data_IF_272069906580
#
_entry.id   IF_272069906580
#
_cell.length_a   1.000
_cell.length_b   1.000
_cell.length_c   1.000
_cell.angle_alpha   90.00
_cell.angle_beta   90.00
_cell.angle_gamma   90.00
#
_symmetry.space_group_name_H-M   'P 1'
#
loop_
_entity.id
_entity.type
_entity.pdbx_description
1 polymer ?
#
# COMPACT_ATOMS: atom_id res chain seq x y z
N UNK A 1 -10.40 -0.59 -8.63
CA UNK A 1 -8.59 0.06 -9.49
C UNK A 1 -7.60 -0.79 -8.57
N UNK A 2 -7.12 -0.64 -6.92
CA UNK A 2 -5.87 -1.43 -6.63
C UNK A 2 -6.16 -2.96 -6.78
N UNK A 3 -7.02 -3.56 -6.23
CA UNK A 3 -7.75 -5.15 -5.88
C UNK A 3 -7.28 -5.66 -7.37
N UNK A 4 -8.15 -4.83 -8.37
CA UNK A 4 -8.39 -5.56 -9.70
C UNK A 4 -7.36 -5.60 -10.53
N UNK A 5 -6.30 -4.13 -10.74
CA UNK A 5 -5.35 -4.45 -10.99
C UNK A 5 -4.12 -5.18 -10.93
N UNK A 6 -4.01 -5.37 -9.14
CA UNK A 6 -3.40 -6.34 -8.54
C UNK A 6 -3.81 -8.02 -9.02
N UNK A 7 -5.27 -8.27 -9.13
CA UNK A 7 -5.79 -9.58 -9.36
C UNK A 7 -5.09 -9.79 -10.75
N UNK A 8 -4.96 -9.04 -11.79
CA UNK A 8 -4.90 -9.46 -13.03
C UNK A 8 -3.14 -9.89 -13.29
N UNK A 9 -2.46 -8.08 -12.74
CA UNK A 9 -1.32 -8.48 -12.44
C UNK A 9 -0.34 -8.60 -11.28
N UNK A 10 0.93 -9.00 -11.13
CA UNK A 10 1.63 -9.39 -10.31
C UNK A 10 2.36 -8.11 -9.16
N UNK A 11 0.96 -6.88 -9.68
CA UNK A 11 1.55 -5.97 -8.94
C UNK A 11 2.17 -5.57 -7.36
N UNK A 12 2.94 -4.73 -7.06
CA UNK A 12 3.66 -4.24 -5.85
C UNK A 12 3.09 -3.22 -5.37
N UNK A 13 2.03 -2.87 -4.32
CA UNK A 13 1.43 -1.85 -3.59
C UNK A 13 2.12 -1.70 -1.91
N UNK A 14 2.20 0.19 -1.97
CA UNK A 14 2.62 -0.05 -0.97
C UNK A 14 1.61 1.35 -0.14
N UNK A 15 0.93 0.97 0.89
CA UNK A 15 -0.24 1.77 1.28
C UNK A 15 0.68 3.03 2.75
N UNK A 16 0.99 4.26 2.44
CA UNK A 16 1.63 5.06 3.45
C UNK A 16 1.07 6.08 4.00
N UNK A 17 1.12 6.07 4.99
CA UNK A 17 0.44 7.33 6.17
C UNK A 17 1.16 7.94 7.21
N UNK A 18 0.76 9.31 7.26
CA UNK A 18 1.91 9.66 8.66
C UNK A 18 1.12 9.43 9.96
N UNK A 19 0.16 8.99 10.15
CA UNK A 19 0.15 8.66 11.94
C UNK A 19 -0.62 7.12 12.03
N UNK A 20 -0.01 6.82 12.84
CA UNK A 20 0.10 4.75 12.56
C UNK A 20 -1.44 4.54 14.07
N UNK A 21 -2.11 5.10 14.90
CA UNK A 21 -2.95 4.86 15.97
C UNK A 21 -4.35 4.85 15.53
N UNK A 22 -5.22 4.99 14.85
CA UNK A 22 -6.47 4.82 14.08
C UNK A 22 -6.91 4.19 12.80
N UNK A 23 -5.67 3.95 11.89
CA UNK A 23 -6.14 4.29 10.20
C UNK A 23 -5.33 2.43 9.70
N UNK A 24 -5.25 2.04 10.63
CA UNK A 24 -4.81 0.34 10.41
C UNK A 24 -6.19 -0.16 9.78
N UNK A 25 -6.96 0.15 10.35
CA UNK A 25 -8.31 -0.58 10.06
C UNK A 25 -8.81 0.19 9.07
N UNK A 26 -8.93 1.77 8.67
CA UNK A 26 -9.69 2.39 7.53
C UNK A 26 -9.33 1.74 6.11
N UNK A 27 -8.21 2.06 5.50
CA UNK A 27 -7.87 1.36 4.18
C UNK A 27 -7.51 -0.15 3.80
N UNK A 28 -7.14 -0.95 5.15
CA UNK A 28 -7.10 -2.42 5.08
C UNK A 28 -8.74 -2.66 5.06
N UNK A 29 -9.46 -2.41 5.86
CA UNK A 29 -11.10 -2.66 5.35
C UNK A 29 -11.44 -2.10 4.04
N UNK A 30 -10.71 -1.03 3.73
CA UNK A 30 -11.47 -0.98 1.92
C UNK A 30 -11.11 -2.00 1.33
N UNK A 31 -10.43 -2.35 1.46
CA UNK A 31 -9.28 -3.26 0.24
C UNK A 31 -9.94 -4.68 0.37
N UNK A 32 -9.87 -5.24 2.06
CA UNK A 32 -10.76 -6.48 2.39
C UNK A 32 -12.03 -6.25 1.88
N UNK A 33 -13.28 -5.18 2.24
CA UNK A 33 -14.31 -5.01 1.77
C UNK A 33 -14.75 -5.16 0.27
N UNK A 34 -13.94 -4.90 -0.61
CA UNK A 34 -13.78 -4.75 -2.23
C UNK A 34 -13.00 -6.43 -2.84
N UNK A 35 -12.48 -7.02 -1.72
CA UNK A 35 -12.24 -8.39 -2.11
C UNK A 35 -13.38 -9.54 -1.81
N UNK A 36 -13.62 -8.94 -0.61
CA UNK A 36 -14.97 -9.57 -0.27
C UNK A 36 -15.97 -9.05 -1.71
N UNK A 37 -16.49 -8.41 -1.91
CA UNK A 37 -17.49 -7.75 -2.95
C UNK A 37 -17.26 -8.23 -4.49
N UNK A 38 -15.72 -8.46 -4.04
CA UNK A 38 -15.72 -8.77 -5.55
C UNK A 38 -15.58 -10.63 -5.43
N UNK A 39 -15.80 -11.07 -4.53
CA UNK A 39 -15.79 -12.76 -4.04
C UNK A 39 -14.33 -13.04 -4.48
N UNK A 40 -13.05 -12.53 -4.06
CA UNK A 40 -11.61 -12.94 -4.64
C UNK A 40 -10.91 -13.28 -2.79
N UNK A 41 -11.67 -13.97 -2.14
CA UNK A 41 -11.11 -14.08 -0.74
C UNK A 41 -10.36 -15.27 -0.73
N UNK A 42 -10.48 -16.27 -1.84
CA UNK A 42 -9.65 -17.02 -1.82
C UNK A 42 -8.50 -16.98 -2.83
N UNK A 43 -8.50 -15.49 -3.50
CA UNK A 43 -7.10 -15.36 -4.07
C UNK A 43 -6.16 -14.79 -3.35
N UNK A 44 -6.68 -13.45 -2.52
CA UNK A 44 -6.32 -12.92 -1.78
C UNK A 44 -5.92 -13.19 -0.53
N UNK A 45 -4.72 -13.39 0.46
CA UNK A 45 -4.51 -13.73 1.85
C UNK A 45 -3.89 -12.45 2.10
N UNK A 46 -5.30 -12.16 3.33
CA UNK A 46 -5.48 -10.90 4.01
C UNK A 46 -4.18 -10.87 5.61
N UNK A 47 -3.29 -10.51 5.68
CA UNK A 47 -2.83 -10.46 6.99
C UNK A 47 -2.98 -9.04 7.96
N UNK A 48 -2.34 -9.03 8.75
CA UNK A 48 -2.46 -7.75 9.51
C UNK A 48 -1.43 -6.36 8.97
N UNK A 49 -0.49 -6.80 8.38
CA UNK A 49 0.46 -5.99 7.74
C UNK A 49 0.41 -5.94 6.24
N UNK A 50 -0.34 -6.75 5.81
CA UNK A 50 -0.12 -6.76 4.50
C UNK A 50 -1.08 -7.46 3.57
N UNK A 51 -1.59 -7.34 2.33
CA UNK A 51 -2.40 -8.17 1.50
C UNK A 51 -2.09 -9.43 0.22
N UNK A 52 -1.45 -10.74 0.29
CA UNK A 52 -0.81 -11.32 -0.53
C UNK A 52 -1.94 -11.82 -1.83
N UNK A 53 -1.36 -11.60 -3.15
CA UNK A 53 -2.37 -12.30 -4.19
C UNK A 53 -1.79 -13.79 -4.68
N UNK A 54 -2.31 -14.79 -4.75
CA UNK A 54 -1.91 -15.80 -5.50
C UNK A 54 -0.96 -15.39 -6.65
N UNK A 55 -1.31 -15.00 -7.38
CA UNK A 55 -0.59 -14.31 -8.44
C UNK A 55 0.99 -13.90 -8.57
N UNK A 56 1.19 -13.70 -6.61
CA UNK A 56 2.46 -12.69 -6.74
C UNK A 56 2.44 -11.52 -6.51
N UNK A 57 0.97 -10.73 -6.41
CA UNK A 57 0.99 -9.00 -6.12
C UNK A 57 1.04 -9.20 -4.74
N UNK A 58 1.57 -7.86 -4.19
CA UNK A 58 1.61 -7.80 -2.90
C UNK A 58 0.99 -6.22 -2.64
N UNK A 59 0.61 -6.21 -1.58
CA UNK A 59 -0.18 -4.80 -0.70
C UNK A 59 0.55 -4.46 0.43
N UNK A 60 1.01 -3.85 0.64
CA UNK A 60 1.77 -3.50 1.63
C UNK A 60 1.31 -2.21 2.86
N UNK A 61 0.77 -2.51 3.86
CA UNK A 61 0.95 -1.25 4.94
C UNK A 61 2.06 -0.51 5.69
N UNK A 62 2.20 0.84 5.72
CA UNK A 62 3.85 1.16 5.99
C UNK A 62 3.30 2.96 6.39
N UNK A 63 3.65 2.45 8.26
CA UNK A 63 3.98 4.35 8.51
C UNK A 63 4.62 5.34 7.86
N UNK A 64 4.61 6.59 7.81
CA UNK A 64 5.44 7.60 7.54
C UNK A 64 6.77 7.55 8.58
N UNK A 65 6.84 7.18 9.78
CA UNK A 65 7.86 6.74 10.54
C UNK A 65 8.63 5.43 10.43
N UNK A 66 7.89 4.62 9.95
CA UNK A 66 9.43 3.51 9.22
C UNK A 66 9.48 4.22 7.65
N UNK A 67 9.16 5.17 6.94
CA UNK A 67 9.90 5.83 5.76
C UNK A 67 11.28 6.29 6.34
N UNK A 68 12.13 5.48 6.34
CA UNK A 68 13.16 5.64 6.13
C UNK A 68 14.24 5.13 5.13
N UNK A 69 15.64 5.67 5.03
CA UNK A 69 16.32 5.20 3.23
C UNK A 69 16.46 3.67 2.61
N UNK A 70 16.00 2.97 4.16
CA UNK A 70 16.56 1.38 3.45
C UNK A 70 14.72 1.05 3.17
N UNK A 71 13.81 1.52 3.83
CA UNK A 71 12.55 1.56 4.01
C UNK A 71 12.53 1.83 2.24
N UNK A 72 12.72 3.03 1.48
CA UNK A 72 12.44 3.47 0.55
C UNK A 72 13.01 3.04 -0.64
N UNK A 73 14.66 2.43 -0.61
CA UNK A 73 14.93 1.79 -1.27
C UNK A 73 14.34 0.18 -1.19
N UNK A 74 13.61 -0.49 -0.39
CA UNK A 74 12.62 -1.66 -0.44
C UNK A 74 11.55 -1.58 -1.33
N UNK A 75 10.84 -0.26 -1.84
CA UNK A 75 10.11 0.27 -2.55
C UNK A 75 10.49 0.45 -3.73
N UNK A 76 11.80 0.34 -4.26
CA UNK A 76 11.85 -0.03 -5.37
C UNK A 76 11.67 -1.32 -6.37
N UNK A 77 10.88 -1.14 -7.19
CA UNK A 77 10.10 -2.14 -8.06
C UNK A 77 8.75 -2.28 -7.65
N UNK A 78 7.96 -1.31 -6.55
CA UNK A 78 6.77 -1.34 -6.51
C UNK A 78 5.87 -0.31 -7.59
N UNK A 79 5.00 -1.04 -7.81
CA UNK A 79 4.16 -0.38 -8.97
C UNK A 79 3.49 0.46 -8.99
N UNK A 80 2.76 0.97 -7.45
CA UNK A 80 1.92 2.23 -6.92
C UNK A 80 2.12 2.31 -5.50
N UNK A 81 2.29 3.69 -4.97
CA UNK A 81 1.87 4.19 -4.03
C UNK A 81 0.79 4.54 -3.58
N UNK A 82 0.23 3.99 -2.39
CA UNK A 82 -1.28 5.24 -2.20
C UNK A 82 -1.07 5.94 -0.99
N UNK A 83 -0.60 7.24 -0.31
CA UNK A 83 -0.65 7.85 0.30
C UNK A 83 -2.06 8.36 0.80
N UNK A 84 -2.42 7.88 1.81
CA UNK A 84 -3.34 8.64 2.55
C UNK A 84 -3.02 10.05 3.50
N UNK A 85 -3.82 11.18 3.73
CA UNK A 85 -3.89 12.52 4.34
C UNK A 85 -2.09 13.40 4.02
N UNK A 86 -2.04 12.82 2.70
CA UNK A 86 -0.63 13.90 1.46
C UNK A 86 -0.88 14.88 2.45
N UNK A 87 -1.94 15.80 2.56
CA UNK A 87 -1.90 17.64 3.43
C UNK A 87 -1.58 17.33 4.72
N UNK A 88 -1.39 16.39 5.69
CA UNK A 88 -1.00 16.37 6.15
C UNK A 88 0.83 16.04 6.76
N UNK A 89 0.96 15.40 6.04
CA UNK A 89 2.49 14.91 5.68
C UNK A 89 3.28 16.27 5.50
N UNK A 90 4.29 16.09 5.97
CA UNK A 90 5.21 17.48 6.08
C UNK A 90 6.11 17.34 4.87
N UNK A 91 6.47 18.52 3.82
CA UNK A 91 7.43 18.77 2.72
C UNK A 91 7.81 17.87 2.24
N UNK A 92 8.86 17.71 3.39
CA UNK A 92 10.33 16.65 3.74
C UNK A 92 10.13 15.05 3.12
N UNK A 93 8.63 14.49 3.71
CA UNK A 93 8.60 13.24 3.52
C UNK A 93 7.80 13.59 1.93
N UNK A 94 7.12 14.46 1.76
CA UNK A 94 6.49 14.64 0.51
C UNK A 94 7.90 14.65 -0.86
N UNK A 95 8.78 15.24 -0.69
CA UNK A 95 10.01 15.27 -1.32
C UNK A 95 10.23 13.63 -1.70
N UNK A 96 10.84 13.06 -0.38
CA UNK A 96 11.46 11.76 -0.29
C UNK A 96 10.36 11.09 -1.32
N UNK A 97 9.11 10.78 -1.31
CA UNK A 97 7.81 10.08 -2.27
C UNK A 97 8.31 10.59 -3.36
N UNK A 98 8.46 11.82 -3.82
CA UNK A 98 8.35 12.37 -5.59
C UNK A 98 9.57 11.95 -5.90
N UNK A 99 10.61 11.63 -5.14
CA UNK A 99 11.74 11.17 -5.27
C UNK A 99 12.11 10.14 -6.15
N UNK A 100 11.47 9.31 -5.64
CA UNK A 100 11.49 7.56 -5.83
C UNK A 100 10.26 6.75 -7.08
N UNK A 101 9.22 7.93 -7.06
CA UNK A 101 7.62 7.33 -8.22
C UNK A 101 7.97 8.25 -9.56
N UNK A 102 8.44 7.97 -10.01
CA UNK A 102 8.75 8.57 -11.54
C UNK A 102 7.79 7.86 -12.36
N UNK A 103 6.53 8.91 -13.01
CA UNK A 103 5.85 8.31 -13.77
C UNK A 103 5.73 7.58 -15.12
#
# INVERSE_FOLDING_TARGET
MAIETNFLNPYRGVCIREVQNSLKESVRQLLIDKIQKFGLGKFFEVTETEIRGENGSLIIFRGMQSYNAETIKSLEGYNWAWVEEAQTLSQQSLRMLKGEFRP
#
